data_IF_865564568839
#
_entry.id   IF_865564568839
#
_cell.length_a   1.000
_cell.length_b   1.000
_cell.length_c   1.000
_cell.angle_alpha   90.00
_cell.angle_beta   90.00
_cell.angle_gamma   90.00
#
_symmetry.space_group_name_H-M   'P 1'
#
loop_
_entity.id
_entity.type
_entity.pdbx_description
1 polymer ?
#
# COMPACT_ATOMS: atom_id res chain seq x y z
N UNK A 1 -23.74 37.03 -29.07
CA UNK A 1 -23.30 35.83 -28.63
C UNK A 1 -22.44 34.95 -28.89
N UNK A 2 -21.61 34.69 -27.94
CA UNK A 2 -20.21 33.98 -28.31
C UNK A 2 -20.53 32.03 -28.03
N UNK A 3 -21.09 31.57 -28.74
CA UNK A 3 -21.43 29.99 -28.25
C UNK A 3 -20.06 29.17 -27.81
N UNK A 4 -20.46 29.48 -26.18
CA UNK A 4 -19.45 28.07 -25.29
C UNK A 4 -19.08 26.88 -26.25
N UNK A 5 -17.62 26.95 -26.76
CA UNK A 5 -17.23 25.68 -27.66
C UNK A 5 -17.97 24.30 -26.54
N UNK A 6 -18.26 23.25 -27.52
CA UNK A 6 -19.03 22.10 -26.48
C UNK A 6 -17.67 20.85 -26.18
N UNK A 7 -17.39 21.28 -25.16
CA UNK A 7 -15.58 20.15 -24.84
C UNK A 7 -15.86 19.22 -24.39
N UNK A 8 -16.84 18.58 -25.24
CA UNK A 8 -17.68 16.87 -24.22
C UNK A 8 -16.30 16.59 -25.34
N UNK A 9 -16.29 14.81 -24.95
CA UNK A 9 -15.85 13.99 -25.62
C UNK A 9 -16.03 13.89 -27.00
N UNK A 10 -15.36 13.73 -27.74
CA UNK A 10 -15.97 13.32 -29.25
C UNK A 10 -16.35 11.81 -29.06
N UNK A 11 -16.98 11.26 -29.71
CA UNK A 11 -17.25 9.91 -29.61
C UNK A 11 -17.75 9.45 -31.27
N UNK A 12 -17.12 8.55 -31.54
CA UNK A 12 -16.93 7.76 -32.97
C UNK A 12 -17.08 6.21 -32.73
N UNK A 13 -17.32 5.98 -33.61
CA UNK A 13 -17.45 4.11 -34.33
C UNK A 13 -16.03 3.62 -35.43
N UNK A 14 -15.17 3.12 -35.03
CA UNK A 14 -14.58 2.32 -35.68
C UNK A 14 -14.38 1.24 -35.98
N UNK A 15 -14.92 0.50 -37.02
CA UNK A 15 -14.71 -0.89 -37.17
C UNK A 15 -15.48 -1.98 -36.02
N UNK A 16 -16.43 -0.94 -35.73
CA UNK A 16 -17.21 -1.80 -34.33
C UNK A 16 -16.37 -1.64 -33.02
N UNK A 17 -14.97 -0.59 -32.77
CA UNK A 17 -14.57 0.40 -31.41
C UNK A 17 -15.56 1.20 -31.85
N UNK A 18 -16.32 1.77 -30.02
CA UNK A 18 -16.45 2.87 -29.70
C UNK A 18 -14.94 3.87 -29.57
N UNK A 19 -14.39 4.20 -30.48
CA UNK A 19 -13.35 5.62 -30.04
C UNK A 19 -14.35 6.66 -29.14
N UNK A 20 -13.23 6.92 -27.99
CA UNK A 20 -13.72 8.44 -27.33
C UNK A 20 -12.27 9.15 -27.27
N UNK A 21 -12.26 10.20 -27.88
CA UNK A 21 -11.52 11.43 -27.99
C UNK A 21 -11.85 12.51 -27.06
N UNK A 22 -10.95 12.64 -26.31
CA UNK A 22 -10.47 14.01 -25.28
C UNK A 22 -9.52 15.15 -26.27
N UNK A 23 -10.57 16.02 -25.90
CA UNK A 23 -9.59 17.21 -26.98
C UNK A 23 -9.00 18.09 -25.73
N UNK A 24 -9.86 17.66 -24.47
CA UNK A 24 -9.41 19.07 -23.46
C UNK A 24 -9.27 17.64 -22.16
N UNK A 25 -8.37 17.96 -21.34
CA UNK A 25 -8.29 16.84 -19.91
C UNK A 25 -9.92 17.48 -19.49
N UNK A 26 -10.81 15.96 -19.30
CA UNK A 26 -11.57 16.22 -18.10
C UNK A 26 -11.54 16.63 -16.90
N UNK A 27 -10.56 17.47 -16.20
CA UNK A 27 -10.37 18.27 -15.05
C UNK A 27 -10.36 19.84 -15.59
N UNK A 28 -10.16 20.15 -17.00
CA UNK A 28 -10.08 21.84 -17.37
C UNK A 28 -9.39 22.34 -16.60
N UNK A 29 -10.05 23.40 -16.00
CA UNK A 29 -9.36 24.37 -15.13
C UNK A 29 -9.41 24.10 -13.29
N UNK A 30 -9.78 23.19 -13.22
CA UNK A 30 -9.53 22.65 -12.03
C UNK A 30 -7.93 22.57 -11.29
N UNK A 31 -7.89 23.11 -10.29
CA UNK A 31 -6.51 23.36 -9.55
C UNK A 31 -5.84 21.81 -9.73
N UNK A 32 -4.82 21.87 -10.30
CA UNK A 32 -4.03 20.42 -10.46
C UNK A 32 -3.03 20.05 -9.38
N UNK A 33 -2.86 19.14 -9.08
CA UNK A 33 -1.80 18.48 -8.07
C UNK A 33 -0.41 19.04 -8.28
N UNK A 34 0.15 19.55 -7.59
CA UNK A 34 1.76 20.33 -7.93
C UNK A 34 2.58 19.20 -7.06
N UNK A 35 3.69 18.34 -7.11
CA UNK A 35 4.55 18.30 -6.58
C UNK A 35 5.60 19.02 -5.88
N UNK A 36 5.71 19.91 -4.83
CA UNK A 36 6.85 21.16 -4.49
C UNK A 36 7.75 20.25 -4.28
N UNK A 37 8.80 21.57 -4.13
CA UNK A 37 10.29 21.06 -4.13
C UNK A 37 10.76 20.76 -2.76
N UNK A 38 9.66 21.38 -1.42
CA UNK A 38 9.81 21.28 -0.27
C UNK A 38 9.56 19.93 0.64
N UNK A 39 10.39 19.20 0.94
CA UNK A 39 9.92 17.82 1.88
C UNK A 39 8.87 18.70 2.86
N UNK A 40 8.01 17.92 3.63
CA UNK A 40 7.43 18.17 4.47
C UNK A 40 7.74 17.84 6.08
N UNK A 41 8.43 16.35 5.62
CA UNK A 41 9.14 15.57 6.96
C UNK A 41 10.51 15.13 6.16
N UNK A 42 11.54 15.22 7.25
CA UNK A 42 12.77 14.61 7.21
C UNK A 42 12.82 13.28 8.23
N UNK A 43 12.72 12.06 7.54
CA UNK A 43 12.80 10.77 8.31
C UNK A 43 14.13 10.09 8.28
N UNK A 44 14.41 9.50 8.96
CA UNK A 44 15.46 8.87 9.55
C UNK A 44 16.67 9.59 10.10
N UNK A 45 17.60 8.56 11.07
CA UNK A 45 18.37 9.05 11.72
C UNK A 45 19.81 7.88 11.28
N UNK A 46 21.03 8.93 11.43
CA UNK A 46 22.39 8.62 10.56
C UNK A 46 23.09 7.48 11.82
N UNK A 47 22.14 6.88 12.72
CA UNK A 47 22.72 5.91 13.20
C UNK A 47 21.82 4.38 13.10
N UNK A 48 20.72 4.54 12.37
CA UNK A 48 19.44 3.56 11.57
C UNK A 48 19.79 3.90 10.41
N UNK A 49 20.26 3.81 9.46
CA UNK A 49 19.86 3.93 8.12
C UNK A 49 18.54 2.82 7.16
N UNK A 50 17.91 3.55 7.24
CA UNK A 50 16.90 3.31 6.58
C UNK A 50 17.35 2.01 4.96
N UNK A 51 17.46 0.87 5.21
CA UNK A 51 17.81 0.74 4.12
C UNK A 51 16.58 -0.38 3.37
N UNK A 52 16.43 -0.40 2.20
CA UNK A 52 15.18 -1.27 1.82
C UNK A 52 13.91 -0.53 2.12
N UNK A 53 13.54 0.85 2.38
CA UNK A 53 12.32 1.44 2.67
C UNK A 53 11.65 1.24 1.56
N UNK A 54 10.33 0.51 1.60
CA UNK A 54 9.03 0.15 0.95
C UNK A 54 8.04 -1.07 1.97
N UNK A 55 6.93 -0.44 1.90
CA UNK A 55 5.73 0.78 1.25
C UNK A 55 6.29 1.52 2.93
N UNK A 56 5.44 2.85 2.53
CA UNK A 56 5.11 3.88 3.71
C UNK A 56 3.69 3.77 3.86
N UNK A 57 3.27 4.38 5.29
CA UNK A 57 1.52 4.65 5.59
C UNK A 57 2.37 5.80 6.00
N UNK A 58 0.85 6.70 6.18
CA UNK A 58 0.67 7.59 6.81
C UNK A 58 -0.62 7.57 7.95
N UNK A 59 -0.73 7.49 8.76
CA UNK A 59 -1.73 7.23 9.95
C UNK A 59 -2.44 8.22 9.87
N UNK A 60 -3.71 8.36 10.78
CA UNK A 60 -4.61 9.14 10.89
C UNK A 60 -4.41 11.03 11.59
N UNK A 61 -3.42 10.15 12.56
CA UNK A 61 -3.32 11.42 13.50
C UNK A 61 -1.95 11.89 12.82
N UNK A 62 -1.43 11.85 11.82
CA UNK A 62 0.19 12.34 11.06
C UNK A 62 1.25 11.30 11.02
N UNK A 63 1.54 10.61 12.45
CA UNK A 63 2.32 9.48 11.95
C UNK A 63 2.50 9.03 11.03
N UNK A 64 4.03 8.55 10.78
CA UNK A 64 4.63 7.97 9.55
C UNK A 64 4.90 6.66 10.21
N UNK A 65 4.74 5.80 9.14
CA UNK A 65 5.29 4.10 9.15
C UNK A 65 5.91 3.63 8.46
N UNK A 66 6.93 3.10 8.14
CA UNK A 66 8.29 2.84 7.39
C UNK A 66 8.51 1.38 8.27
N UNK A 67 9.01 0.48 6.77
CA UNK A 67 9.20 -0.68 6.52
C UNK A 67 10.76 -0.65 6.20
N UNK A 68 11.83 -1.24 6.95
CA UNK A 68 12.93 -1.49 6.78
C UNK A 68 13.49 -2.61 6.56
N UNK A 69 13.37 -2.75 5.26
CA UNK A 69 13.80 -4.29 4.77
C UNK A 69 15.02 -5.07 5.28
N UNK A 70 16.31 -4.26 5.45
CA UNK A 70 17.43 -4.97 5.70
C UNK A 70 17.42 -5.25 7.26
N UNK A 71 16.50 -5.22 7.93
CA UNK A 71 16.09 -5.20 9.41
C UNK A 71 14.94 -6.19 9.93
N UNK A 72 14.11 -5.96 8.83
CA UNK A 72 12.84 -7.21 9.03
C UNK A 72 11.94 -6.15 9.81
N UNK A 73 12.28 -5.06 9.87
CA UNK A 73 11.15 -4.22 11.62
C UNK A 73 10.37 -2.87 10.16
N UNK A 74 9.99 -2.66 11.43
CA UNK A 74 8.54 -1.80 11.17
C UNK A 74 8.81 -0.62 12.22
N UNK A 75 8.96 0.70 11.78
CA UNK A 75 9.13 2.01 12.46
C UNK A 75 8.72 3.06 12.39
N UNK A 76 7.82 3.74 13.19
CA UNK A 76 6.81 4.84 13.75
C UNK A 76 7.42 5.87 13.93
N UNK A 77 7.28 6.41 13.43
CA UNK A 77 7.66 8.27 13.84
C UNK A 77 6.65 9.06 14.09
N UNK A 78 6.85 10.16 14.51
CA UNK A 78 5.57 11.35 14.51
C UNK A 78 5.54 11.72 13.59
N UNK A 79 4.80 13.38 13.44
CA UNK A 79 4.68 14.13 12.58
C UNK A 79 5.56 14.65 11.94
N UNK A 80 6.78 14.94 12.70
CA UNK A 80 7.95 15.59 12.62
C UNK A 80 9.13 15.04 12.30
N UNK A 81 9.11 13.79 12.03
CA UNK A 81 9.91 12.74 11.56
C UNK A 81 10.48 12.26 12.74
N UNK A 82 10.56 11.93 14.27
CA UNK A 82 10.96 11.90 15.23
C UNK A 82 10.77 10.00 15.27
N UNK A 83 11.45 9.10 15.30
CA UNK A 83 11.27 7.98 16.15
C UNK A 83 10.86 7.83 17.46
N UNK A 84 9.54 7.11 17.11
CA UNK A 84 8.82 6.51 18.66
C UNK A 84 9.13 5.27 18.74
N UNK A 85 8.91 4.30 17.83
CA UNK A 85 9.00 3.16 18.05
C UNK A 85 9.47 2.05 17.41
N UNK A 86 10.04 0.78 17.40
CA UNK A 86 10.49 -0.22 16.47
C UNK A 86 9.94 -1.35 16.88
N UNK A 87 8.83 -1.94 15.73
CA UNK A 87 7.80 -3.00 16.14
C UNK A 87 8.68 -4.24 14.79
N UNK A 88 8.28 -5.30 15.29
CA UNK A 88 8.70 -6.45 14.63
C UNK A 88 10.77 -6.88 14.35
N UNK A 89 11.06 -7.38 13.98
CA UNK A 89 12.27 -7.91 13.67
C UNK A 89 12.57 -9.01 12.73
N UNK A 90 14.00 -9.23 12.50
CA UNK A 90 14.22 -10.48 11.63
C UNK A 90 14.39 -11.56 12.58
N UNK A 91 13.09 -13.04 12.45
CA UNK A 91 13.07 -14.03 13.42
C UNK A 91 11.90 -14.99 13.43
N UNK A 92 11.34 -15.83 13.97
CA UNK A 92 10.57 -16.97 13.50
C UNK A 92 9.33 -16.68 14.98
N UNK A 93 10.04 -15.72 15.83
CA UNK A 93 8.96 -15.18 17.28
C UNK A 93 7.54 -14.62 16.56
N UNK A 94 6.24 -14.76 17.21
CA UNK A 94 5.26 -13.74 16.85
C UNK A 94 5.72 -12.08 16.78
N UNK A 95 4.79 -11.76 15.55
CA UNK A 95 5.49 -10.39 15.13
C UNK A 95 7.00 -10.27 14.48
N UNK A 96 7.76 -11.28 14.78
CA UNK A 96 8.92 -11.41 13.83
C UNK A 96 8.89 -11.60 12.04
N UNK A 97 9.86 -11.34 11.29
CA UNK A 97 9.25 -11.32 9.94
C UNK A 97 11.13 -12.10 9.20
N UNK A 98 10.64 -12.94 8.36
CA UNK A 98 11.99 -13.55 7.02
C UNK A 98 11.96 -12.61 6.04
N UNK A 99 10.36 -12.26 5.52
CA UNK A 99 10.16 -11.49 4.32
C UNK A 99 9.31 -10.55 4.46
N UNK A 100 9.43 -9.62 5.51
CA UNK A 100 8.36 -8.41 5.17
C UNK A 100 8.85 -7.70 4.34
N UNK A 101 7.70 -7.66 3.36
CA UNK A 101 7.63 -6.45 1.66
C UNK A 101 6.98 -5.60 1.69
N UNK A 102 5.62 -5.72 2.60
CA UNK A 102 4.21 -5.01 2.70
C UNK A 102 3.58 -4.78 4.38
N UNK A 103 3.05 -2.96 4.16
CA UNK A 103 2.33 -2.96 5.08
C UNK A 103 0.81 -2.09 4.29
N UNK A 104 -0.01 -2.36 4.80
CA UNK A 104 -1.14 -1.66 4.99
C UNK A 104 -1.96 -0.97 6.26
N UNK A 105 -2.80 -0.50 5.91
CA UNK A 105 -3.16 0.55 7.27
C UNK A 105 -4.93 -0.14 7.33
N UNK A 106 -5.17 -0.80 8.45
CA UNK A 106 -6.39 -1.68 8.78
C UNK A 106 -7.45 -0.51 9.51
N UNK A 107 -8.61 -0.83 10.36
CA UNK A 107 -9.31 -0.16 11.19
C UNK A 107 -8.70 0.29 12.28
N UNK A 108 -9.10 1.41 12.61
CA UNK A 108 -8.04 1.88 14.03
C UNK A 108 -7.13 2.44 14.35
N UNK A 109 -6.41 2.51 12.50
CA UNK A 109 -5.19 2.93 12.64
C UNK A 109 -3.93 1.31 12.93
N UNK A 110 -4.62 0.53 12.66
CA UNK A 110 -3.41 -0.67 13.04
C UNK A 110 -3.31 -0.90 11.40
N UNK A 111 -1.61 -1.57 11.59
CA UNK A 111 -0.62 -1.93 11.11
C UNK A 111 -1.08 -3.23 10.13
N UNK A 112 -1.21 -3.54 9.57
CA UNK A 112 -0.87 -4.65 9.03
C UNK A 112 -0.19 -5.23 8.31
N UNK A 113 0.82 -5.82 8.36
CA UNK A 113 2.30 -6.27 7.36
C UNK A 113 2.59 -7.95 7.28
N UNK A 114 2.73 -8.41 6.06
CA UNK A 114 2.91 -9.00 5.46
C UNK A 114 4.34 -9.46 4.72
N UNK A 115 4.64 -10.75 5.46
CA UNK A 115 5.65 -11.51 5.33
C UNK A 115 5.35 -12.58 4.08
N UNK A 116 6.21 -12.13 2.99
CA UNK A 116 5.92 -12.83 1.87
C UNK A 116 6.93 -14.28 2.04
N UNK A 117 7.76 -14.59 2.37
CA UNK A 117 8.67 -16.05 2.65
C UNK A 117 7.62 -16.45 3.71
N UNK A 118 6.54 -16.47 4.81
CA UNK A 118 6.17 -17.14 5.69
C UNK A 118 4.62 -17.12 5.34
N UNK A 119 4.28 -16.33 4.19
CA UNK A 119 2.62 -16.15 3.86
C UNK A 119 1.76 -15.77 4.99
N UNK A 120 2.42 -14.50 5.85
CA UNK A 120 1.51 -14.47 7.14
C UNK A 120 1.52 -12.97 7.46
N UNK A 121 0.01 -12.74 7.96
CA UNK A 121 0.09 -11.25 8.45
C UNK A 121 0.26 -11.36 9.38
N UNK A 122 1.20 -9.78 10.33
CA UNK A 122 0.63 -9.85 11.42
C UNK A 122 0.67 -8.52 11.48
N UNK A 123 -0.11 -8.42 12.91
CA UNK A 123 -0.93 -6.92 13.02
C UNK A 123 -0.41 -6.15 13.96
N UNK A 124 -0.05 -4.93 14.11
CA UNK A 124 0.28 -4.10 15.51
C UNK A 124 -1.05 -2.59 15.89
N UNK A 125 -1.16 -2.96 16.82
CA UNK A 125 -2.08 -1.19 16.76
C UNK A 125 -1.32 -0.02 16.54
N UNK A 126 -2.12 1.07 16.65
CA UNK A 126 -1.69 2.34 16.14
C UNK A 126 -0.07 2.61 16.47
N UNK A 127 0.27 2.30 18.07
CA UNK A 127 1.57 2.37 18.73
C UNK A 127 2.49 1.34 18.13
N UNK A 128 2.15 0.43 17.31
CA UNK A 128 3.57 -0.40 16.95
C UNK A 128 3.53 -1.80 18.17
N UNK A 129 2.46 -1.80 18.98
CA UNK A 129 2.60 -3.14 19.77
C UNK A 129 1.85 -4.33 19.06
N UNK A 130 2.61 -5.16 18.96
CA UNK A 130 2.04 -6.48 18.14
C UNK A 130 0.58 -7.10 18.85
N UNK A 131 -0.25 -7.02 17.95
CA UNK A 131 -1.92 -7.68 18.34
C UNK A 131 -1.91 -9.79 18.01
N UNK A 132 -1.52 -9.83 16.87
CA UNK A 132 -1.61 -10.98 16.48
C UNK A 132 -0.80 -11.45 15.20
N UNK A 133 -1.16 -12.40 14.86
CA UNK A 133 -0.68 -13.00 13.84
C UNK A 133 -1.93 -13.67 13.24
N UNK A 134 -1.93 -13.85 11.29
CA UNK A 134 -3.24 -14.53 10.52
C UNK A 134 -2.56 -15.08 9.92
N UNK A 135 -2.94 -16.33 9.73
CA UNK A 135 -2.13 -16.93 7.97
C UNK A 135 -2.94 -16.69 6.89
N UNK A 136 -2.64 -16.04 5.61
CA UNK A 136 -3.42 -16.54 4.56
C UNK A 136 -3.39 -18.02 3.82
N UNK A 137 -4.77 -18.20 4.07
CA UNK A 137 -5.18 -19.17 3.51
C UNK A 137 -5.50 -18.94 1.91
N UNK A 138 -4.93 -19.22 1.04
CA UNK A 138 -5.11 -19.18 -0.24
C UNK A 138 -5.93 -20.49 -0.57
N UNK A 139 -7.08 -20.37 -2.09
CA UNK A 139 -7.70 -21.32 -2.19
C UNK A 139 -6.56 -22.40 -2.90
N UNK A 140 -4.84 -21.83 -3.17
CA UNK A 140 -3.90 -22.93 -3.82
C UNK A 140 -2.97 -22.21 -3.60
N UNK A 141 -2.49 -23.06 -2.60
CA UNK A 141 -0.76 -23.03 -1.79
C UNK A 141 0.23 -22.70 -3.04
N UNK A 142 0.29 -22.86 -4.07
CA UNK A 142 0.69 -22.99 -5.30
C UNK A 142 1.01 -21.77 -5.96
N UNK A 143 -0.43 -20.90 -5.88
CA UNK A 143 -0.59 -19.52 -6.29
C UNK A 143 0.37 -18.29 -5.55
N UNK A 144 0.81 -17.51 -5.77
CA UNK A 144 1.71 -16.36 -5.07
C UNK A 144 0.43 -15.63 -4.85
N UNK A 145 0.38 -14.86 -3.72
CA UNK A 145 -0.50 -13.73 -3.62
C UNK A 145 0.62 -12.46 -2.96
N UNK A 146 0.24 -11.68 -3.30
CA UNK A 146 0.94 -10.28 -3.35
C UNK A 146 0.05 -9.05 -2.54
N UNK A 147 0.03 -8.78 -1.69
CA UNK A 147 -0.87 -7.81 -1.38
C UNK A 147 -1.01 -6.27 -2.20
N UNK A 148 -1.92 -5.59 -2.43
CA UNK A 148 -2.17 -4.55 -3.25
C UNK A 148 -2.24 -3.15 -2.32
N UNK A 149 -3.19 -3.70 -1.76
CA UNK A 149 -4.01 -2.53 -0.98
C UNK A 149 -4.83 -2.93 0.37
N UNK A 150 -4.76 -2.49 1.42
CA UNK A 150 -5.91 -2.60 2.52
C UNK A 150 -6.86 -1.47 2.67
N UNK A 151 -8.28 -1.73 3.17
CA UNK A 151 -9.30 -1.23 2.92
C UNK A 151 -9.42 -0.53 4.86
N UNK A 152 -10.44 0.46 5.00
CA UNK A 152 -10.97 0.40 6.70
C UNK A 152 -11.84 0.02 7.20
N UNK A 153 -12.05 -0.99 6.37
CA UNK A 153 -13.48 -2.11 7.04
C UNK A 153 -12.05 -3.65 7.11
N UNK A 154 -11.29 -3.27 7.18
CA UNK A 154 -9.91 -4.83 7.37
C UNK A 154 -9.82 -5.88 6.04
N UNK A 155 -10.56 -6.05 5.11
CA UNK A 155 -9.77 -6.21 3.78
C UNK A 155 -8.81 -6.09 3.25
N UNK A 156 -8.30 -6.45 2.49
CA UNK A 156 -6.78 -6.84 1.54
C UNK A 156 -7.71 -7.33 0.64
N UNK A 157 -7.04 -6.16 -0.74
CA UNK A 157 -6.90 -6.97 -2.18
C UNK A 157 -5.41 -7.21 -2.88
N UNK A 158 -5.14 -8.42 -2.83
CA UNK A 158 -4.55 -9.49 -3.52
C UNK A 158 -4.59 -9.31 -5.08
N UNK A 159 -3.05 -9.52 -5.48
CA UNK A 159 -3.11 -9.44 -6.95
C UNK A 159 -2.17 -11.44 -6.76
N UNK A 160 -3.62 -12.38 -7.81
CA UNK A 160 -3.05 -13.46 -7.16
C UNK A 160 -2.22 -14.07 -8.84
N UNK A 161 -1.10 -14.16 -8.30
CA UNK A 161 -0.50 -15.29 -10.20
C UNK A 161 1.19 -15.59 -10.00
N UNK A 162 2.07 -15.96 -10.56
CA UNK A 162 3.12 -16.66 -10.34
C UNK A 162 4.25 -15.39 -10.66
N UNK A 163 5.15 -15.15 -9.20
CA UNK A 163 5.46 -14.25 -9.49
C UNK A 163 6.79 -13.55 -10.04
N UNK A 164 7.37 -14.74 -11.28
CA UNK A 164 8.19 -14.88 -12.64
C UNK A 164 7.44 -14.74 -13.73
N UNK A 165 6.26 -14.45 -14.03
CA UNK A 165 5.52 -14.42 -14.97
C UNK A 165 5.02 -12.98 -15.44
N UNK A 166 5.69 -12.18 -16.30
CA UNK A 166 4.76 -10.79 -16.89
C UNK A 166 3.99 -10.74 -17.44
N UNK A 167 3.05 -11.73 -17.65
CA UNK A 167 1.78 -11.53 -18.61
C UNK A 167 1.12 -11.66 -17.04
N UNK A 168 -0.46 -10.49 -17.04
CA UNK A 168 -1.03 -10.46 -16.06
C UNK A 168 -2.25 -11.78 -15.50
N UNK A 169 -2.12 -11.99 -14.05
CA UNK A 169 -2.51 -12.58 -13.73
C UNK A 169 -4.08 -12.24 -13.55
N UNK A 170 -4.61 -13.19 -12.89
CA UNK A 170 -6.17 -12.36 -12.68
C UNK A 170 -6.74 -11.81 -11.88
N UNK A 171 -6.64 -10.84 -11.60
CA UNK A 171 -7.57 -9.54 -11.02
C UNK A 171 -8.25 -9.60 -10.06
N UNK A 172 -8.04 -9.71 -8.58
CA UNK A 172 -9.23 -9.17 -8.00
C UNK A 172 -10.28 -10.60 -7.14
N UNK A 173 -9.39 -10.90 -5.62
CA UNK A 173 -9.90 -11.73 -5.31
C UNK A 173 -9.76 -10.91 -3.69
N UNK A 174 -10.98 -10.11 -2.82
CA UNK A 174 -11.32 -9.80 -1.80
C UNK A 174 -10.90 -10.90 -0.97
N UNK A 175 -10.29 -11.23 0.39
CA UNK A 175 -10.19 -11.94 1.36
C UNK A 175 -10.41 -11.15 2.06
N UNK A 176 -12.01 -11.13 3.00
CA UNK A 176 -12.35 -10.86 4.07
C UNK A 176 -12.38 -11.44 4.96
N UNK A 177 -11.23 -10.95 6.41
CA UNK A 177 -11.12 -12.07 7.56
C UNK A 177 -12.61 -12.17 7.99
N UNK A 178 -13.30 -13.42 8.31
CA UNK A 178 -14.08 -13.89 9.07
C UNK A 178 -13.67 -14.43 10.66
N UNK A 179 -14.10 -13.17 11.40
CA UNK A 179 -13.85 -13.12 12.58
C UNK A 179 -15.06 -14.02 13.26
#
# INVERSE_FOLDING_TARGET
VVREADTGPLVGDSAGIRVVQDTVPAWGTTPQWTVGDSFSVDIGEPTQPLVGVAPVLRLSDGRIVVVNGAQQSILYFDSTGKLLTTAGGRGTEEGQFHGLGWIGRGPADTVVAYDFLTRRFALFDAKGTYVRMAALAPADPKVAAEPLASYPDGSVLFRLGRPLNPFPGKVGEVIRDSA
#
